data_IF_972311486260
#
_entry.id   IF_972311486260
#
_cell.length_a   1.000
_cell.length_b   1.000
_cell.length_c   1.000
_cell.angle_alpha   90.00
_cell.angle_beta   90.00
_cell.angle_gamma   90.00
#
_symmetry.space_group_name_H-M   'P 1'
#
loop_
_entity.id
_entity.type
_entity.pdbx_description
1 polymer ?
#
# COMPACT_ATOMS: atom_id res chain seq x y z
N UNK A 1 -15.84 1.07 30.02
CA UNK A 1 -14.63 1.23 29.24
C UNK A 1 -14.28 -0.72 29.18
N UNK A 2 -15.24 -1.01 28.16
CA UNK A 2 -15.33 -2.21 27.36
C UNK A 2 -13.66 -2.35 26.94
N UNK A 3 -13.24 -3.39 26.98
CA UNK A 3 -11.59 -3.64 26.24
C UNK A 3 -12.30 -4.37 24.72
N UNK A 4 -12.18 -3.63 23.72
CA UNK A 4 -12.27 -4.36 22.56
C UNK A 4 -10.83 -5.14 21.96
N UNK A 5 -11.35 -6.35 22.48
CA UNK A 5 -10.87 -7.49 22.28
C UNK A 5 -10.27 -7.97 21.03
N UNK A 6 -11.28 -8.07 20.09
CA UNK A 6 -11.26 -8.36 18.69
C UNK A 6 -10.15 -7.87 18.38
N UNK A 7 -10.30 -5.86 18.26
CA UNK A 7 -9.07 -5.00 17.78
C UNK A 7 -7.81 -5.41 18.52
N UNK A 8 -7.73 -5.60 19.84
CA UNK A 8 -5.94 -6.08 20.44
C UNK A 8 -5.91 -7.36 19.73
N UNK A 9 -6.46 -8.27 19.63
CA UNK A 9 -6.71 -9.60 18.41
C UNK A 9 -6.16 -9.62 17.43
N UNK A 10 -6.40 -8.68 16.45
CA UNK A 10 -6.53 -7.89 15.19
C UNK A 10 -4.87 -7.56 15.13
N UNK A 11 -4.43 -6.64 15.76
CA UNK A 11 -3.34 -5.51 16.38
C UNK A 11 -2.12 -7.03 16.53
N UNK A 12 -2.28 -7.96 17.51
CA UNK A 12 -1.30 -8.78 17.62
C UNK A 12 -1.09 -9.47 16.70
N UNK A 13 -2.16 -10.22 15.64
CA UNK A 13 -1.75 -11.07 14.82
C UNK A 13 -1.32 -10.16 13.38
N UNK A 14 -1.42 -8.67 13.39
CA UNK A 14 -0.71 -8.00 12.92
C UNK A 14 0.37 -7.71 12.84
N UNK A 15 0.92 -7.74 14.14
CA UNK A 15 2.09 -7.89 14.50
C UNK A 15 3.08 -8.74 14.75
N UNK A 16 2.54 -10.12 15.15
CA UNK A 16 3.08 -11.43 14.25
C UNK A 16 3.20 -11.43 12.97
N UNK A 17 2.39 -10.89 12.10
CA UNK A 17 2.79 -11.19 10.52
C UNK A 17 4.06 -9.91 10.44
N UNK A 18 4.09 -9.05 10.99
CA UNK A 18 5.02 -8.21 10.73
C UNK A 18 6.12 -8.80 10.98
N UNK A 19 6.51 -9.81 12.10
CA UNK A 19 7.50 -10.04 12.79
C UNK A 19 7.83 -11.04 12.21
N UNK A 20 6.91 -12.11 11.36
CA UNK A 20 7.32 -13.54 10.97
C UNK A 20 7.95 -12.98 8.92
N UNK A 21 7.13 -11.83 8.83
CA UNK A 21 7.88 -10.81 7.45
C UNK A 21 9.33 -10.64 7.65
N UNK A 22 9.51 -10.40 8.82
CA UNK A 22 10.67 -9.63 9.01
C UNK A 22 12.01 -10.22 9.03
N UNK A 23 11.55 -11.96 10.28
CA UNK A 23 12.10 -13.05 9.65
C UNK A 23 12.59 -13.29 8.27
N UNK A 24 11.44 -14.03 7.64
CA UNK A 24 11.36 -14.50 6.35
C UNK A 24 12.49 -13.49 5.98
N UNK A 25 12.00 -12.32 5.83
CA UNK A 25 13.36 -11.11 4.63
C UNK A 25 14.65 -11.09 5.04
N UNK A 26 15.29 -11.90 6.25
CA UNK A 26 16.64 -12.24 6.94
C UNK A 26 17.06 -13.56 6.11
N UNK A 27 15.76 -14.24 6.01
CA UNK A 27 16.08 -16.13 5.59
C UNK A 27 16.25 -15.58 3.79
N UNK A 28 15.13 -15.05 3.27
CA UNK A 28 15.64 -14.01 1.66
C UNK A 28 17.06 -13.37 1.28
N UNK A 29 17.81 -13.10 2.45
CA UNK A 29 18.58 -11.86 2.10
C UNK A 29 19.98 -12.92 2.15
N UNK A 30 19.88 -14.24 2.89
CA UNK A 30 20.88 -15.32 3.29
C UNK A 30 21.27 -16.00 2.53
N UNK A 31 20.53 -16.37 1.34
CA UNK A 31 20.07 -17.23 0.44
C UNK A 31 20.43 -16.65 -1.18
N UNK A 32 21.52 -16.17 -1.63
CA UNK A 32 21.82 -16.18 -3.06
C UNK A 32 21.41 -17.04 -3.84
N UNK A 33 20.79 -18.01 -3.76
CA UNK A 33 20.37 -19.15 -4.95
C UNK A 33 18.90 -19.42 -4.43
N UNK A 34 18.15 -18.99 -5.77
CA UNK A 34 16.81 -18.99 -6.28
C UNK A 34 15.45 -17.76 -6.48
N UNK A 35 16.22 -16.51 -6.97
CA UNK A 35 15.59 -15.58 -7.06
C UNK A 35 13.99 -15.72 -7.82
N UNK A 36 13.69 -16.72 -8.16
CA UNK A 36 12.55 -17.07 -8.92
C UNK A 36 11.57 -17.57 -8.31
N UNK A 37 11.73 -18.23 -7.44
CA UNK A 37 11.24 -18.44 -6.11
C UNK A 37 10.87 -17.67 -5.02
N UNK A 38 12.27 -16.75 -4.81
CA UNK A 38 11.80 -14.96 -4.22
C UNK A 38 10.64 -14.82 -4.68
N UNK A 39 10.66 -14.01 -5.80
CA UNK A 39 9.67 -13.48 -6.61
C UNK A 39 8.41 -13.88 -6.63
N UNK A 40 8.46 -15.52 -6.68
CA UNK A 40 6.94 -16.20 -6.56
C UNK A 40 6.54 -15.62 -5.14
N UNK A 41 7.42 -16.18 -4.31
CA UNK A 41 7.00 -15.44 -2.88
C UNK A 41 6.19 -14.38 -2.37
N UNK A 42 7.12 -13.31 -3.28
CA UNK A 42 6.72 -11.72 -3.15
C UNK A 42 5.37 -11.56 -3.96
N UNK A 43 5.45 -12.51 -4.87
CA UNK A 43 3.82 -12.04 -5.57
C UNK A 43 2.47 -12.61 -5.02
N UNK A 44 2.75 -13.89 -4.11
CA UNK A 44 2.07 -14.63 -3.64
C UNK A 44 1.21 -13.52 -1.71
N UNK A 45 2.59 -12.95 -1.39
CA UNK A 45 2.47 -12.16 -0.36
C UNK A 45 1.49 -10.90 -0.58
N UNK A 46 1.74 -10.48 -2.04
CA UNK A 46 1.10 -9.04 -2.20
C UNK A 46 -0.18 -9.66 -3.04
N UNK A 47 -0.74 -10.36 -3.33
CA UNK A 47 -1.83 -10.97 -3.84
C UNK A 47 -2.62 -11.29 -2.53
N UNK A 48 -2.43 -11.78 -1.30
CA UNK A 48 -2.29 -11.79 0.15
C UNK A 48 -2.83 -10.51 0.63
N UNK A 49 -2.03 -9.17 0.65
CA UNK A 49 -2.43 -8.12 0.86
C UNK A 49 -3.76 -7.53 -0.24
N UNK A 50 -3.68 -7.71 -1.44
CA UNK A 50 -4.43 -7.29 -2.22
C UNK A 50 -5.94 -7.52 -1.38
N UNK A 51 -6.15 -8.96 -0.79
CA UNK A 51 -7.17 -9.50 -0.42
C UNK A 51 -7.79 -8.50 0.74
N UNK A 52 -6.54 -8.29 1.96
CA UNK A 52 -6.47 -7.94 3.00
C UNK A 52 -7.40 -6.81 2.46
N UNK A 53 -6.86 -5.79 1.81
CA UNK A 53 -7.49 -4.66 1.23
C UNK A 53 -8.57 -4.85 0.73
N UNK A 54 -9.02 -5.40 0.03
CA UNK A 54 -10.31 -5.88 -0.31
C UNK A 54 -11.05 -5.88 0.74
N UNK A 55 -11.05 -6.60 1.64
CA UNK A 55 -11.76 -6.81 3.01
C UNK A 55 -11.88 -5.50 3.60
N UNK A 56 -10.91 -4.57 3.96
CA UNK A 56 -11.40 -2.76 4.14
C UNK A 56 -11.93 -2.49 3.33
N UNK A 57 -12.01 -2.76 1.98
CA UNK A 57 -12.87 -1.83 1.12
C UNK A 57 -14.58 -2.65 1.75
N UNK A 58 -14.57 -3.82 1.59
CA UNK A 58 -16.04 -4.09 1.99
C UNK A 58 -16.34 -3.29 3.59
N UNK A 59 -15.23 -3.45 4.22
CA UNK A 59 -15.87 -2.58 5.76
C UNK A 59 -16.35 -1.49 5.43
N UNK A 60 -15.41 -0.87 5.19
CA UNK A 60 -15.73 1.01 4.50
C UNK A 60 -16.83 0.88 3.64
N UNK A 61 -17.25 0.24 2.79
CA UNK A 61 -18.56 0.69 2.03
C UNK A 61 -19.58 0.45 3.38
N UNK A 62 -19.09 -1.06 4.05
CA UNK A 62 -20.76 -1.26 4.86
C UNK A 62 -20.82 -0.53 6.14
N UNK A 63 -19.50 -0.17 6.63
CA UNK A 63 -19.35 0.68 7.79
C UNK A 63 -19.98 1.79 7.63
N UNK A 64 -19.82 2.43 6.01
CA UNK A 64 -20.16 3.78 5.92
C UNK A 64 -21.10 3.99 5.58
N UNK A 65 -21.68 2.75 4.87
CA UNK A 65 -23.76 2.99 4.94
C UNK A 65 -24.07 3.14 5.98
N UNK A 66 -23.88 1.96 6.91
CA UNK A 66 -24.96 1.49 7.77
C UNK A 66 -24.64 2.67 9.04
N UNK A 67 -23.36 3.68 9.06
CA UNK A 67 -23.54 4.63 9.98
C UNK A 67 -23.50 5.86 9.45
N UNK A 68 -23.81 5.73 8.12
CA UNK A 68 -24.15 7.13 7.30
C UNK A 68 -22.63 8.41 7.37
N UNK A 69 -21.79 7.41 7.63
CA UNK A 69 -20.21 7.90 7.46
C UNK A 69 -19.85 8.45 6.21
N UNK A 70 -19.74 9.77 5.96
CA UNK A 70 -19.01 9.91 4.49
C UNK A 70 -18.21 10.00 4.65
N UNK A 71 -17.09 10.81 5.38
CA UNK A 71 -15.74 10.69 5.46
C UNK A 71 -15.28 9.21 5.21
N UNK A 72 -15.54 7.94 5.86
CA UNK A 72 -15.58 6.91 5.21
C UNK A 72 -15.59 6.38 3.84
N UNK A 73 -16.75 6.93 3.08
CA UNK A 73 -16.94 6.52 2.06
C UNK A 73 -16.26 7.42 0.71
N UNK A 74 -15.73 8.45 1.16
CA UNK A 74 -15.00 9.59 0.73
C UNK A 74 -13.76 8.80 0.33
N UNK A 75 -13.26 7.90 1.62
CA UNK A 75 -11.79 7.53 1.44
C UNK A 75 -11.94 5.79 0.50
N UNK A 76 -12.74 5.38 -0.04
CA UNK A 76 -13.21 4.68 -0.83
C UNK A 76 -12.18 4.50 -2.11
N UNK A 77 -11.83 5.86 -2.96
CA UNK A 77 -10.69 6.01 -4.12
C UNK A 77 -9.29 5.66 -3.00
N UNK A 78 -8.70 5.70 -1.83
CA UNK A 78 -7.00 5.53 -1.10
C UNK A 78 -7.48 3.93 -1.21
N UNK A 79 -8.47 3.62 -0.67
CA UNK A 79 -8.82 2.06 -0.41
C UNK A 79 -8.41 1.16 -2.02
N UNK A 80 -8.77 1.58 -3.10
CA UNK A 80 -8.96 1.35 -4.49
C UNK A 80 -7.72 1.71 -5.06
N UNK A 81 -7.10 2.66 -4.72
CA UNK A 81 -5.41 2.99 -5.23
C UNK A 81 -4.57 1.84 -4.92
N UNK A 82 -4.17 1.79 -3.06
CA UNK A 82 -3.42 0.82 -2.23
C UNK A 82 -3.80 -0.56 -3.12
N UNK A 83 -5.19 -0.83 -3.27
CA UNK A 83 -5.30 -2.08 -4.18
C UNK A 83 -4.34 -2.53 -5.34
N UNK A 84 -4.95 -1.25 -6.14
CA UNK A 84 -4.33 -0.77 -7.54
C UNK A 84 -2.65 -1.55 -7.62
N UNK A 85 -2.32 -0.68 -6.43
CA UNK A 85 -0.37 -0.52 -6.44
C UNK A 85 -0.25 -1.80 -6.03
N UNK A 86 -0.82 -2.54 -5.05
CA UNK A 86 -0.17 -4.38 -4.93
C UNK A 86 -0.85 -5.13 -5.87
N UNK A 87 -1.87 -4.91 -6.52
CA UNK A 87 -2.40 -5.67 -7.98
C UNK A 87 -0.90 -5.46 -9.05
N UNK A 88 -0.47 -4.10 -9.13
CA UNK A 88 0.66 -3.86 -10.08
C UNK A 88 1.56 -4.44 -9.38
N UNK A 89 2.00 -4.84 -8.83
CA UNK A 89 3.22 -5.96 -7.73
C UNK A 89 2.96 -6.39 -7.90
N UNK A 90 1.84 -7.26 -8.10
CA UNK A 90 2.02 -8.96 -8.23
C UNK A 90 1.66 -9.77 -9.64
N UNK A 91 1.26 -8.67 -10.56
CA UNK A 91 1.04 -9.42 -11.70
C UNK A 91 2.02 -8.61 -13.08
N UNK A 92 2.21 -9.91 -13.76
CA UNK A 92 3.00 -9.76 -14.80
C UNK A 92 1.69 -9.11 -16.09
N UNK A 93 1.72 -7.88 -16.18
CA UNK A 93 0.74 -7.24 -17.37
C UNK A 93 1.47 -7.38 -18.19
N UNK A 94 0.50 -8.43 -19.20
CA UNK A 94 -0.08 -8.82 -20.65
C UNK A 94 1.18 -9.60 -20.75
N UNK A 95 1.60 -10.91 -20.09
CA UNK A 95 2.80 -12.04 -20.67
C UNK A 95 4.11 -11.44 -21.00
N UNK A 96 4.80 -9.96 -20.45
CA UNK A 96 5.91 -10.05 -20.48
C UNK A 96 6.66 -9.85 -19.00
N UNK A 97 7.45 -10.24 -19.41
CA UNK A 97 8.77 -10.11 -18.05
C UNK A 97 8.36 -9.27 -16.75
N UNK A 98 7.99 -9.67 -16.03
CA UNK A 98 7.45 -8.75 -14.62
C UNK A 98 9.14 -7.76 -14.72
N UNK A 99 8.92 -6.45 -14.27
CA UNK A 99 10.05 -5.48 -14.30
C UNK A 99 11.03 -5.84 -13.34
N UNK A 100 10.23 -6.44 -12.05
CA UNK A 100 11.12 -6.42 -10.93
C UNK A 100 11.71 -7.77 -10.97
N UNK A 101 11.57 -8.62 -12.20
CA UNK A 101 12.44 -10.07 -12.36
C UNK A 101 13.88 -9.11 -12.07
N UNK A 102 14.42 -8.42 -12.70
CA UNK A 102 15.84 -7.27 -12.86
C UNK A 102 16.30 -6.68 -11.86
N UNK A 103 15.05 -6.27 -10.79
CA UNK A 103 15.77 -5.60 -9.48
C UNK A 103 16.93 -6.53 -8.81
N UNK A 104 17.61 -5.80 -7.98
CA UNK A 104 18.76 -6.59 -7.28
C UNK A 104 18.03 -7.23 -6.29
N UNK A 105 18.58 -8.24 -5.67
CA UNK A 105 18.14 -8.82 -4.25
C UNK A 105 18.17 -7.30 -3.40
N UNK A 106 19.36 -6.57 -3.39
CA UNK A 106 18.98 -5.01 -2.12
C UNK A 106 17.85 -4.59 -3.00
N UNK A 107 17.37 -3.71 -3.94
CA UNK A 107 16.19 -3.58 -4.02
C UNK A 107 14.87 -4.58 -4.23
N UNK A 108 15.03 -5.31 -3.81
CA UNK A 108 13.72 -6.19 -3.71
C UNK A 108 13.80 -6.11 -2.09
N UNK A 109 14.37 -6.43 -1.16
CA UNK A 109 14.74 -6.06 -0.19
C UNK A 109 13.58 -4.99 0.54
N UNK A 110 14.38 -3.94 0.07
CA UNK A 110 13.94 -2.64 0.58
C UNK A 110 12.62 -2.29 0.00
N UNK A 111 12.41 -2.94 -1.28
CA UNK A 111 10.77 -2.55 -1.74
C UNK A 111 9.65 -3.59 -0.86
N UNK A 112 10.26 -4.47 -0.31
CA UNK A 112 9.23 -5.43 0.93
C UNK A 112 9.55 -4.58 2.12
N UNK A 113 10.45 -4.18 2.57
CA UNK A 113 10.81 -3.81 4.03
C UNK A 113 10.08 -2.39 3.48
N UNK A 114 9.34 -1.56 2.54
CA UNK A 114 8.97 -0.37 2.39
C UNK A 114 7.56 -0.82 2.38
N UNK A 115 7.16 -1.70 1.62
CA UNK A 115 5.66 -2.37 0.81
C UNK A 115 4.80 -3.13 2.65
N UNK A 116 5.66 -3.32 3.35
CA UNK A 116 5.11 -4.43 4.42
C UNK A 116 3.91 -4.28 5.17
N UNK A 117 4.73 -2.80 5.89
CA UNK A 117 3.69 -1.92 6.61
C UNK A 117 2.69 -1.14 5.94
N UNK A 118 2.58 -0.84 4.92
CA UNK A 118 1.13 -0.19 4.04
C UNK A 118 -0.48 -0.91 4.16
N UNK A 119 -0.27 -1.94 4.43
CA UNK A 119 -1.89 -2.26 5.00
C UNK A 119 -1.99 -2.53 6.29
N UNK A 120 -1.37 -2.12 6.87
CA UNK A 120 -1.34 -1.85 8.72
C UNK A 120 -1.48 -0.27 8.47
N UNK A 121 -0.50 0.58 7.85
CA UNK A 121 -0.85 2.05 7.53
C UNK A 121 -2.02 2.60 7.24
N UNK A 122 -2.94 1.67 5.96
CA UNK A 122 -4.02 1.56 5.73
C UNK A 122 -5.17 1.74 7.17
N UNK A 123 -4.65 0.42 6.94
CA UNK A 123 -6.19 -0.02 8.35
C UNK A 123 -5.77 1.24 9.14
N UNK A 124 -4.90 1.25 10.01
CA UNK A 124 -4.92 2.19 11.05
C UNK A 124 -5.49 3.95 10.57
N UNK A 125 -5.15 4.25 9.14
CA UNK A 125 -6.20 5.56 8.44
C UNK A 125 -7.51 5.18 8.91
N UNK A 126 -8.05 3.99 8.16
CA UNK A 126 -9.32 3.93 7.89
C UNK A 126 -10.04 3.80 9.47
N UNK A 127 -9.66 2.90 10.47
CA UNK A 127 -9.66 3.03 11.73
C UNK A 127 -9.88 3.79 12.89
N UNK A 128 -8.43 4.57 12.52
CA UNK A 128 -8.40 5.98 12.58
C UNK A 128 -9.83 7.29 12.51
N UNK A 129 -10.46 7.15 11.51
CA UNK A 129 -11.24 8.30 11.51
C UNK A 129 -12.49 7.88 11.90
N UNK A 130 -12.91 6.36 12.26
CA UNK A 130 -14.24 6.32 12.83
C UNK A 130 -13.84 6.03 14.18
N UNK A 131 -12.59 6.13 14.96
CA UNK A 131 -12.49 6.24 15.97
C UNK A 131 -12.34 8.10 16.47
N UNK A 132 -11.42 8.85 15.95
CA UNK A 132 -11.91 10.40 15.95
C UNK A 132 -13.02 10.90 15.89
N UNK A 133 -13.69 10.58 15.13
CA UNK A 133 -15.36 10.86 15.25
C UNK A 133 -15.84 10.44 15.66
N UNK A 134 -15.96 8.96 16.41
CA UNK A 134 -16.94 8.82 17.62
C UNK A 134 -16.39 9.42 18.81
N UNK A 135 -15.26 10.11 19.20
CA UNK A 135 -14.57 10.54 20.05
C UNK A 135 -14.75 12.15 20.07
N UNK A 136 -14.52 12.96 18.90
CA UNK A 136 -14.33 13.93 19.01
C UNK A 136 -14.97 14.78 18.09
N UNK A 137 -16.32 13.61 17.44
CA UNK A 137 -17.22 14.67 16.42
C UNK A 137 -16.94 15.11 15.07
N UNK A 138 -15.55 14.68 15.11
CA UNK A 138 -14.85 14.72 13.56
C UNK A 138 -13.75 14.10 13.43
N UNK A 139 -12.89 14.41 11.90
CA UNK A 139 -12.28 13.53 11.86
C UNK A 139 -11.04 14.31 11.22
N UNK A 140 -9.40 13.76 11.66
CA UNK A 140 -8.09 14.34 11.58
C UNK A 140 -8.08 13.71 9.62
N UNK A 141 -8.39 14.72 8.96
CA UNK A 141 -8.28 14.39 7.42
C UNK A 141 -6.69 14.88 6.77
N UNK A 142 -6.15 15.48 8.26
CA UNK A 142 -4.16 15.29 7.44
C UNK A 142 -3.91 14.52 7.43
N UNK A 143 -4.04 13.08 8.44
CA UNK A 143 -3.78 11.77 8.81
C UNK A 143 -3.47 11.06 7.08
N UNK A 144 -4.18 11.72 5.93
CA UNK A 144 -4.25 11.12 4.88
C UNK A 144 -2.52 11.42 4.31
N UNK A 145 -2.16 12.49 4.52
CA UNK A 145 -0.98 12.52 4.06
C UNK A 145 0.17 11.76 4.57
N UNK A 146 0.12 11.67 6.08
CA UNK A 146 0.65 10.39 6.57
C UNK A 146 0.85 8.77 5.70
N UNK A 147 -0.66 8.60 5.32
CA UNK A 147 -0.64 7.71 4.48
C UNK A 147 0.45 7.95 3.07
N UNK A 148 0.06 8.82 2.67
CA UNK A 148 0.84 9.25 1.71
C UNK A 148 2.12 9.24 1.08
N UNK A 149 2.68 9.74 2.17
CA UNK A 149 4.05 9.79 2.99
C UNK A 149 4.86 8.60 2.91
N UNK A 150 4.13 7.27 3.35
CA UNK A 150 4.60 6.01 3.28
C UNK A 150 4.28 5.51 2.11
N UNK A 151 3.98 5.74 1.16
CA UNK A 151 4.02 4.62 0.03
C UNK A 151 4.85 5.38 -1.10
N UNK A 152 5.51 6.48 -0.49
CA UNK A 152 6.70 7.64 -1.40
C UNK A 152 8.05 6.74 -0.98
N UNK A 153 8.91 6.10 -0.22
CA UNK A 153 9.92 5.27 -0.70
C UNK A 153 9.81 3.97 -1.29
N UNK A 154 8.82 3.15 -1.78
CA UNK A 154 8.12 2.11 -2.24
C UNK A 154 8.39 2.16 -4.38
N UNK A 155 7.48 3.46 -4.08
CA UNK A 155 7.19 4.29 -5.21
C UNK A 155 8.60 5.17 -6.01
N UNK A 156 9.26 5.61 -5.01
CA UNK A 156 10.87 5.63 -5.14
C UNK A 156 11.86 4.80 -5.83
N UNK A 157 12.28 3.58 -5.02
CA UNK A 157 12.49 2.40 -5.37
C UNK A 157 11.90 1.92 -7.07
N UNK A 158 10.92 1.77 -7.40
CA UNK A 158 10.34 1.23 -8.50
C UNK A 158 10.53 2.26 -9.59
N UNK A 159 10.43 3.46 -9.39
CA UNK A 159 11.04 4.65 -10.44
C UNK A 159 12.07 4.95 -10.48
N UNK A 160 13.07 4.74 -9.53
CA UNK A 160 14.74 4.45 -10.08
C UNK A 160 15.16 3.10 -10.60
N UNK A 161 14.74 2.09 -9.88
CA UNK A 161 15.38 1.11 -10.88
C UNK A 161 14.69 0.82 -12.80
N UNK A 162 13.35 1.41 -12.91
CA UNK A 162 13.01 1.42 -14.05
C UNK A 162 13.55 2.64 -14.85
N UNK A 163 14.78 3.55 -13.97
CA UNK A 163 15.14 4.70 -14.86
C UNK A 163 16.47 3.96 -14.78
N UNK A 164 17.24 3.51 -14.31
CA UNK A 164 18.65 2.96 -14.80
C UNK A 164 18.91 2.35 -15.81
N UNK A 165 17.68 1.68 -16.60
CA UNK A 165 18.30 0.89 -18.18
C UNK A 165 18.78 1.75 -18.88
N UNK A 166 19.91 2.14 -19.06
CA UNK A 166 20.41 2.76 -20.33
C UNK A 166 20.21 2.29 -21.91
N UNK A 167 20.83 3.22 -22.99
CA UNK A 167 20.19 3.32 -24.15
C UNK A 167 20.49 1.81 -24.95
N UNK A 168 21.09 1.15 -24.26
CA UNK A 168 21.72 -0.42 -25.38
C UNK A 168 20.56 -1.72 -24.97
N UNK A 169 19.48 -1.44 -25.50
CA UNK A 169 18.70 -2.81 -25.56
C UNK A 169 17.25 -2.35 -26.64
N UNK A 170 17.93 -2.85 -27.82
CA UNK A 170 16.88 -2.95 -29.09
C UNK A 170 15.83 -3.87 -29.30
N UNK A 171 15.54 -4.63 -27.37
CA UNK A 171 14.35 -5.18 -27.87
C UNK A 171 13.17 -5.02 -26.51
N UNK A 172 12.46 -4.05 -26.97
CA UNK A 172 11.17 -3.93 -25.62
C UNK A 172 10.91 -2.41 -24.76
N UNK A 173 12.09 -1.06 -25.26
CA UNK A 173 12.40 -0.34 -25.01
C UNK A 173 11.27 0.80 -24.31
N UNK A 174 9.42 0.04 -25.09
CA UNK A 174 8.55 0.41 -24.29
C UNK A 174 8.12 0.28 -23.13
N UNK A 175 8.47 -1.24 -23.02
CA UNK A 175 7.49 -1.50 -21.34
C UNK A 175 8.25 -0.73 -19.85
N UNK A 176 9.24 -0.52 -19.75
CA UNK A 176 10.02 -0.35 -18.56
C UNK A 176 9.72 1.41 -18.42
N UNK A 177 9.04 2.41 -19.64
CA UNK A 177 8.93 3.51 -19.70
C UNK A 177 7.09 3.32 -19.21
N UNK A 178 6.31 3.01 -19.87
CA UNK A 178 5.09 2.48 -19.34
C UNK A 178 4.79 2.07 -17.94
N UNK A 179 5.57 1.19 -17.19
CA UNK A 179 5.82 1.19 -16.00
C UNK A 179 5.89 2.21 -14.70
N UNK A 180 7.21 2.85 -15.18
CA UNK A 180 7.82 4.43 -14.68
C UNK A 180 6.31 5.22 -14.62
N UNK A 181 5.43 5.82 -15.63
CA UNK A 181 4.46 6.60 -16.25
C UNK A 181 3.43 5.96 -15.28
N UNK A 182 3.00 4.52 -15.11
CA UNK A 182 2.06 4.35 -14.05
C UNK A 182 2.30 4.72 -12.71
N UNK A 183 3.64 4.08 -12.13
CA UNK A 183 3.94 4.51 -10.86
C UNK A 183 3.82 6.11 -10.63
N UNK A 184 4.43 6.90 -11.54
CA UNK A 184 4.30 8.64 -11.27
C UNK A 184 2.76 9.26 -11.78
N UNK A 185 1.70 8.09 -12.88
CA UNK A 185 0.40 8.58 -12.59
C UNK A 185 -0.36 8.57 -11.10
N UNK A 186 0.34 6.74 -10.56
CA UNK A 186 -0.71 6.02 -9.55
C UNK A 186 -0.22 7.53 -8.10
N UNK A 187 1.38 7.56 -7.67
CA UNK A 187 1.90 8.54 -6.93
C UNK A 187 1.20 10.04 -6.70
N UNK A 188 0.97 10.64 -8.23
CA UNK A 188 0.04 11.63 -8.61
C UNK A 188 -1.44 11.81 -8.05
N UNK A 189 -2.70 10.73 -8.65
CA UNK A 189 -3.29 10.80 -8.31
C UNK A 189 -3.65 10.45 -6.22
N UNK A 190 -3.02 9.70 -5.95
CA UNK A 190 -2.27 9.25 -4.36
C UNK A 190 -2.53 10.69 -3.88
N UNK A 191 -1.96 11.94 -4.15
CA UNK A 191 -1.62 13.25 -3.90
C UNK A 191 -2.77 13.81 -3.89
N UNK A 192 -3.57 13.97 -4.99
CA UNK A 192 -4.90 14.45 -5.50
C UNK A 192 -6.28 14.38 -4.56
N UNK A 193 -5.95 13.42 -4.25
CA UNK A 193 -6.90 12.51 -3.33
C UNK A 193 -6.62 12.92 -2.23
N UNK A 194 -5.39 12.84 -1.50
CA UNK A 194 -5.06 13.17 -0.22
C UNK A 194 -5.48 14.97 -0.21
N UNK A 195 -4.96 16.32 -1.18
CA UNK A 195 -5.68 16.81 -1.17
C UNK A 195 -7.13 17.33 -1.24
N UNK A 196 -7.48 16.35 -1.53
CA UNK A 196 -9.46 16.89 -2.16
C UNK A 196 -10.25 16.54 -1.00
N UNK A 197 -9.35 15.44 -0.39
CA UNK A 197 -10.01 15.09 0.88
C UNK A 197 -9.80 16.04 1.80
N UNK A 198 -8.92 16.46 2.09
CA UNK A 198 -8.45 17.35 3.29
C UNK A 198 -9.52 18.80 2.83
N UNK A 199 -9.47 19.42 1.67
CA UNK A 199 -10.01 20.34 1.36
C UNK A 199 -11.58 20.24 1.99
N UNK A 200 -12.45 19.11 1.57
CA UNK A 200 -13.32 18.80 1.49
C UNK A 200 -13.54 18.15 3.54
N UNK A 201 -12.51 17.93 4.07
CA UNK A 201 -12.92 17.97 5.71
C UNK A 201 -11.75 18.54 6.07
N UNK A 202 -12.03 20.09 6.20
CA UNK A 202 -10.87 20.43 6.92
C UNK A 202 -11.11 20.58 8.32
N UNK A 203 -10.24 20.69 9.27
CA UNK A 203 -9.92 20.35 10.84
C UNK A 203 -11.04 20.87 11.22
N UNK A 204 -12.12 20.87 11.77
CA UNK A 204 -12.96 21.61 12.72
C UNK A 204 -12.25 21.75 14.18
N UNK A 205 -11.84 22.51 14.04
CA UNK A 205 -11.67 23.00 15.86
C UNK A 205 -13.10 23.63 16.27
N UNK A 206 -13.53 22.84 17.22
CA UNK A 206 -14.98 22.68 17.78
C UNK A 206 -13.74 23.50 18.98
N UNK A 207 -13.74 25.05 19.39
CA UNK A 207 -13.87 25.48 20.69
C UNK A 207 -14.55 24.89 21.38
#
# INVERSE_FOLDING_TARGET
>A
MECDWEKVNKDTYLAKRGIDSVIKSFELSDFGLLRARDLELLRVRWQRIVQDVEDLLQHAIGSGTVLHFQPLLDSIPVIKLTRLFFNKLSEPTNGEPHPLSQMSSDQLLALIKTTDYLPLELDTYITGMEYDDAKNGGIRATKVFDLVEKFQPSVKILIDHLSHKGPNAESSQNSPKKYREWYRLWSRQLSLFAGRFCTKYPLNMRN
#
